data_IF_223037682445
#
_entry.id   IF_223037682445
#
_cell.length_a   1.000
_cell.length_b   1.000
_cell.length_c   1.000
_cell.angle_alpha   90.00
_cell.angle_beta   90.00
_cell.angle_gamma   90.00
#
_symmetry.space_group_name_H-M   'P 1'
#
loop_
_entity.id
_entity.type
_entity.pdbx_description
1 polymer ?
#
# COMPACT_ATOMS: atom_id res chain seq x y z
N UNK A 1 24.51 -3.13 15.12
CA UNK A 1 24.32 -3.39 13.65
C UNK A 1 22.82 -3.52 13.34
N UNK A 2 22.49 -2.33 13.07
CA UNK A 2 21.00 -2.21 12.87
C UNK A 2 20.33 -2.93 11.52
N UNK A 3 19.88 -4.07 11.36
CA UNK A 3 19.56 -4.58 9.96
C UNK A 3 18.59 -4.26 9.46
N UNK A 4 18.83 -3.08 8.02
CA UNK A 4 18.16 -2.17 7.87
C UNK A 4 16.71 -1.98 7.65
N UNK A 5 16.18 -0.99 8.16
CA UNK A 5 14.82 -0.93 8.10
C UNK A 5 14.59 -0.14 6.87
N UNK A 6 14.63 -1.41 5.59
CA UNK A 6 15.07 -1.02 3.82
C UNK A 6 13.85 -1.49 3.57
N UNK A 7 13.06 -1.05 2.84
CA UNK A 7 12.14 -1.63 1.38
C UNK A 7 12.93 -2.49 0.26
N UNK A 8 12.44 -3.76 0.68
CA UNK A 8 12.93 -4.81 -0.23
C UNK A 8 12.99 -4.30 -1.69
N UNK A 9 13.46 -5.17 -1.95
CA UNK A 9 13.90 -4.84 -3.69
C UNK A 9 12.68 -5.37 -4.37
N UNK A 10 11.84 -6.30 -4.37
CA UNK A 10 10.23 -6.11 -4.76
C UNK A 10 9.19 -4.70 -4.60
N UNK A 11 9.13 -4.49 -3.33
CA UNK A 11 8.57 -3.52 -2.72
C UNK A 11 9.33 -2.30 -3.73
N UNK A 12 10.53 -1.83 -3.52
CA UNK A 12 10.87 -0.74 -4.26
C UNK A 12 10.32 -0.94 -5.72
N UNK A 13 10.05 -1.82 -6.29
CA UNK A 13 9.98 -1.51 -7.69
C UNK A 13 8.21 -1.92 -7.78
N UNK A 14 7.69 -2.17 -7.42
CA UNK A 14 6.20 -1.57 -6.96
C UNK A 14 6.22 0.21 -6.84
N UNK A 15 6.87 0.17 -5.70
CA UNK A 15 6.50 1.91 -5.36
C UNK A 15 7.27 2.48 -6.44
N UNK A 16 8.00 2.23 -7.43
CA UNK A 16 8.44 3.12 -8.88
C UNK A 16 7.67 2.99 -9.77
N UNK A 17 6.84 1.83 -9.30
CA UNK A 17 5.75 2.01 -10.30
C UNK A 17 4.63 2.79 -10.57
N UNK A 18 4.17 2.84 -9.67
CA UNK A 18 3.29 3.63 -8.68
C UNK A 18 3.16 4.96 -8.38
N UNK A 19 4.50 5.23 -8.31
CA UNK A 19 5.04 6.93 -8.79
C UNK A 19 4.93 7.79 -7.24
N UNK A 20 4.92 9.00 -7.24
CA UNK A 20 5.59 9.36 -6.50
C UNK A 20 4.21 10.20 -5.18
N UNK A 21 3.35 9.95 -5.63
CA UNK A 21 2.48 9.87 -4.65
C UNK A 21 1.94 9.57 -3.50
N UNK A 22 3.30 7.76 -3.68
CA UNK A 22 3.31 6.69 -2.75
C UNK A 22 4.36 6.74 -1.61
N UNK A 23 4.67 6.86 -0.40
CA UNK A 23 5.26 6.65 -0.11
C UNK A 23 5.88 5.67 0.76
N UNK A 24 7.04 5.48 1.49
CA UNK A 24 7.23 4.51 2.55
C UNK A 24 6.73 4.82 3.94
N UNK A 25 6.22 4.21 4.64
CA UNK A 25 5.88 3.84 5.78
C UNK A 25 5.97 2.98 6.85
N UNK A 26 6.69 3.33 8.04
CA UNK A 26 6.89 2.10 8.80
C UNK A 26 5.39 1.94 9.59
N UNK A 27 4.90 0.49 9.55
CA UNK A 27 3.44 0.28 10.70
C UNK A 27 3.55 -1.07 10.94
N UNK A 28 3.83 -1.67 12.24
CA UNK A 28 3.93 -2.65 12.76
C UNK A 28 5.40 -2.95 12.57
N UNK A 29 6.09 -2.14 12.63
CA UNK A 29 7.35 -2.41 12.71
C UNK A 29 7.89 -3.25 11.19
N UNK A 30 6.84 -2.85 10.14
CA UNK A 30 7.53 -3.22 8.80
C UNK A 30 7.25 -2.14 7.90
N UNK A 31 8.24 -1.94 6.69
CA UNK A 31 7.90 -0.73 6.16
C UNK A 31 7.04 -1.23 4.99
N UNK A 32 6.48 -0.37 4.75
CA UNK A 32 5.12 -0.83 3.96
C UNK A 32 5.03 0.79 2.99
N UNK A 33 4.26 0.41 1.74
CA UNK A 33 4.15 1.23 0.93
C UNK A 33 2.52 1.97 1.44
N UNK A 34 2.16 3.36 0.95
CA UNK A 34 1.45 3.83 1.65
C UNK A 34 0.80 5.13 0.73
N UNK A 35 -0.31 5.38 0.63
CA UNK A 35 -0.80 6.56 0.07
C UNK A 35 -2.00 7.21 1.03
N UNK A 36 -1.31 8.30 1.31
CA UNK A 36 -2.13 10.00 1.77
C UNK A 36 -3.59 10.17 1.33
N UNK A 37 -4.64 10.06 1.31
CA UNK A 37 -5.65 10.78 0.36
C UNK A 37 -6.64 11.63 1.54
N UNK A 38 -6.41 11.63 2.99
CA UNK A 38 -7.04 12.46 3.50
C UNK A 38 -7.64 11.76 4.58
N UNK A 39 -9.14 11.43 4.08
CA UNK A 39 -10.02 10.86 4.40
C UNK A 39 -10.12 9.34 4.58
N UNK A 40 -9.17 8.93 3.64
CA UNK A 40 -8.93 7.29 3.55
C UNK A 40 -7.43 6.84 3.22
N UNK A 41 -6.64 6.37 3.90
CA UNK A 41 -5.36 5.63 3.34
C UNK A 41 -5.24 4.22 2.95
N UNK A 42 -4.07 4.25 1.85
CA UNK A 42 -3.85 2.89 1.53
C UNK A 42 -2.93 2.76 1.96
N UNK A 43 -2.62 1.49 2.39
CA UNK A 43 -1.24 0.62 2.73
C UNK A 43 -0.96 -0.81 1.99
N UNK A 44 -0.26 -0.90 1.88
CA UNK A 44 0.50 -2.17 1.10
C UNK A 44 1.99 -2.69 1.85
N UNK A 45 1.34 -4.18 2.75
CA UNK A 45 2.06 -4.68 3.52
C UNK A 45 2.68 -6.15 2.86
N UNK A 46 3.59 -6.72 3.30
CA UNK A 46 4.04 -7.84 2.56
C UNK A 46 4.63 -7.90 1.67
N UNK A 47 4.83 -9.00 0.73
CA UNK A 47 5.50 -8.75 -0.41
C UNK A 47 6.99 -8.52 -0.60
N UNK A 48 7.62 -9.25 0.26
CA UNK A 48 9.35 -9.20 0.74
C UNK A 48 10.07 -9.64 -0.44
N UNK A 49 9.32 -10.60 -1.49
CA UNK A 49 9.78 -10.96 -2.66
C UNK A 49 9.34 -11.05 -3.55
N UNK A 50 9.69 -10.81 -4.90
CA UNK A 50 9.05 -11.06 -6.17
C UNK A 50 8.13 -11.97 -6.30
N UNK A 51 8.00 -13.15 -6.20
CA UNK A 51 7.22 -14.06 -5.72
C UNK A 51 5.83 -14.08 -4.53
N UNK A 52 6.04 -13.20 -3.82
CA UNK A 52 5.39 -13.44 -2.07
C UNK A 52 3.88 -12.27 -3.10
N UNK A 53 3.32 -12.35 -1.82
CA UNK A 53 1.82 -11.87 -2.44
C UNK A 53 1.76 -10.65 -1.36
N UNK A 54 1.08 -9.77 -2.13
CA UNK A 54 0.70 -8.34 -1.50
C UNK A 54 -0.50 -8.34 -0.77
N UNK A 55 -0.34 -7.51 0.72
CA UNK A 55 -1.94 -7.25 1.40
C UNK A 55 -1.83 -6.02 1.27
N UNK A 56 -3.19 -5.50 0.57
CA UNK A 56 -3.71 -3.84 0.74
C UNK A 56 -4.82 -3.41 1.54
N UNK A 57 -4.60 -2.43 2.29
CA UNK A 57 -5.49 -2.84 3.22
C UNK A 57 -6.24 -0.95 3.21
N UNK A 58 -7.30 -0.62 3.02
CA UNK A 58 -8.08 0.72 3.25
C UNK A 58 -8.32 1.40 4.63
N UNK A 59 -7.89 2.25 4.79
CA UNK A 59 -7.60 2.85 6.21
C UNK A 59 -9.17 3.84 5.86
N UNK A 60 -9.80 4.02 7.09
CA UNK A 60 -10.53 5.44 7.25
C UNK A 60 -9.43 6.14 8.18
N UNK A 61 -9.66 7.37 8.17
CA UNK A 61 -8.92 8.23 8.81
C UNK A 61 -9.86 9.34 9.89
N UNK A 62 -11.05 9.46 9.56
CA UNK A 62 -11.88 10.57 10.22
C UNK A 62 -12.18 10.68 11.82
N UNK A 63 -12.47 9.61 12.19
CA UNK A 63 -12.96 9.16 13.72
C UNK A 63 -12.03 8.15 14.86
N UNK A 64 -12.11 6.95 13.73
CA UNK A 64 -11.72 5.36 14.04
C UNK A 64 -10.53 5.24 13.12
N UNK A 65 -9.59 5.03 13.46
CA UNK A 65 -8.35 4.50 12.48
C UNK A 65 -9.01 3.20 12.66
N UNK A 66 -9.32 2.59 11.43
CA UNK A 66 -9.93 1.63 11.29
C UNK A 66 -9.74 0.78 9.75
N UNK A 67 -10.15 -0.40 9.61
CA UNK A 67 -9.52 -1.04 7.86
C UNK A 67 -11.28 -1.03 7.63
N UNK A 68 -11.58 -0.52 6.34
CA UNK A 68 -12.75 0.00 5.89
C UNK A 68 -12.85 -1.64 4.65
N UNK A 69 -11.83 -1.49 4.09
CA UNK A 69 -11.31 -2.45 2.90
C UNK A 69 -10.03 -3.69 3.15
N UNK A 70 -10.40 -4.63 2.52
CA UNK A 70 -8.71 -5.26 2.81
C UNK A 70 -8.72 -6.17 1.63
N UNK A 71 -7.48 -6.10 0.96
CA UNK A 71 -7.54 -7.40 -0.14
C UNK A 71 -5.91 -7.80 0.15
N UNK A 72 -6.16 -9.45 0.35
CA UNK A 72 -5.43 -10.60 0.82
C UNK A 72 -4.76 -11.27 -0.38
N UNK A 73 -3.60 -11.58 0.25
CA UNK A 73 -3.17 -12.91 -0.67
C UNK A 73 -2.75 -12.45 -2.18
N UNK A 74 -2.55 -11.00 -2.64
CA UNK A 74 -2.54 -10.65 -3.94
C UNK A 74 -1.38 -11.06 -4.45
N UNK A 75 -1.13 -11.24 -5.91
CA UNK A 75 -0.14 -11.49 -7.04
C UNK A 75 0.55 -9.82 -6.77
N UNK A 76 1.96 -10.38 -6.49
CA UNK A 76 2.72 -9.02 -6.91
C UNK A 76 3.02 -8.84 -8.11
N UNK A 77 1.61 -8.24 -9.21
CA UNK A 77 1.81 -8.63 -10.42
C UNK A 77 1.66 -6.56 -10.46
N UNK A 78 2.66 -6.25 -10.81
CA UNK A 78 2.77 -4.32 -11.30
C UNK A 78 1.69 -3.96 -11.25
N UNK A 79 0.95 -4.39 -12.59
CA UNK A 79 -0.20 -3.84 -13.24
C UNK A 79 -1.40 -3.86 -12.76
N UNK A 80 -1.65 -5.32 -12.02
CA UNK A 80 -2.77 -5.78 -11.62
C UNK A 80 -3.00 -5.22 -10.11
N UNK A 81 -1.98 -4.93 -9.46
CA UNK A 81 -1.66 -3.91 -8.32
C UNK A 81 -2.42 -2.46 -8.41
N UNK A 82 -1.68 -1.64 -9.33
CA UNK A 82 -1.56 -0.58 -9.82
C UNK A 82 -3.18 -0.23 -9.63
N UNK A 83 -3.96 -1.52 -10.84
CA UNK A 83 -5.50 -1.31 -11.47
C UNK A 83 -6.56 -1.16 -10.14
N UNK A 84 -6.09 -2.40 -9.23
CA UNK A 84 -6.33 -2.07 -7.76
C UNK A 84 -6.65 -1.13 -7.07
N UNK A 85 -5.35 -0.48 -7.32
CA UNK A 85 -5.59 0.51 -6.36
C UNK A 85 -5.96 2.15 -6.99
N UNK A 86 -6.08 2.14 -8.39
CA UNK A 86 -6.92 3.01 -8.95
C UNK A 86 -8.71 2.99 -8.74
N UNK A 87 -8.82 1.69 -8.73
CA UNK A 87 -10.44 1.23 -8.49
C UNK A 87 -10.49 1.74 -6.87
N UNK A 88 -9.59 1.54 -5.84
CA UNK A 88 -10.00 1.89 -4.67
C UNK A 88 -10.17 3.40 -4.66
N UNK A 89 -9.10 4.39 -5.35
CA UNK A 89 -8.88 5.46 -5.58
C UNK A 89 -10.27 6.42 -6.03
N UNK A 90 -10.72 5.55 -7.22
CA UNK A 90 -11.82 6.13 -8.11
C UNK A 90 -13.21 6.02 -7.11
N UNK A 91 -13.25 4.95 -5.70
CA UNK A 91 -14.31 5.05 -5.17
C UNK A 91 -14.27 5.82 -4.27
N UNK A 92 -13.18 6.48 -3.43
CA UNK A 92 -12.89 7.11 -1.72
C UNK A 92 -12.54 8.60 -2.72
N UNK A 93 -12.10 8.69 -3.71
CA UNK A 93 -11.46 9.94 -4.03
C UNK A 93 -12.49 10.81 -5.51
N UNK A 94 -13.95 10.36 -5.27
CA UNK A 94 -14.99 11.17 -5.74
C UNK A 94 -14.94 12.29 -4.98
N UNK A 95 -14.39 13.14 -4.90
CA UNK A 95 -14.42 14.57 -4.91
C UNK A 95 -15.87 14.67 -4.88
N UNK A 96 -16.70 16.02 -4.30
CA UNK A 96 -17.90 16.50 -3.97
C UNK A 96 -18.40 17.55 -5.18
#
# INVERSE_FOLDING_TARGET
>A
MSRDNKLSLAKKRLLDHLGPEYTVKKIDSENCIYLDMGKCDIEISRGRTIKSKVDVYVWQNKDKLHIIERYLDIEQDLDGVKELLNDIRARYFKEK
#
